data_IF_772950352032
#
_entry.id   IF_772950352032
#
_cell.length_a   1.000
_cell.length_b   1.000
_cell.length_c   1.000
_cell.angle_alpha   90.00
_cell.angle_beta   90.00
_cell.angle_gamma   90.00
#
_symmetry.space_group_name_H-M   'P 1'
#
loop_
_entity.id
_entity.type
_entity.pdbx_description
1 polymer ?
#
# COMPACT_ATOMS: atom_id res chain seq x y z
N UNK A 1 4.90 24.31 7.59
CA UNK A 1 4.97 23.07 6.79
C UNK A 1 6.04 22.18 6.45
N UNK A 2 7.40 22.96 6.21
CA UNK A 2 8.51 22.68 5.95
C UNK A 2 8.85 21.54 7.08
N UNK A 3 8.93 21.76 8.19
CA UNK A 3 9.30 20.96 9.17
C UNK A 3 8.79 19.78 9.44
N UNK A 4 7.58 19.79 8.85
CA UNK A 4 6.67 18.13 9.08
C UNK A 4 7.08 17.95 8.34
N UNK A 5 6.91 18.37 7.19
CA UNK A 5 7.47 16.95 6.17
C UNK A 5 9.07 16.28 5.94
N UNK A 6 9.47 17.52 6.68
CA UNK A 6 11.25 16.80 6.61
C UNK A 6 11.00 15.88 7.73
N UNK A 7 9.97 15.86 8.62
CA UNK A 7 9.84 15.33 9.73
C UNK A 7 9.66 13.78 9.59
N UNK A 8 8.28 13.66 8.75
CA UNK A 8 7.91 12.01 8.00
C UNK A 8 8.65 11.93 7.02
N UNK A 9 9.52 12.61 6.13
CA UNK A 9 10.68 12.18 5.31
C UNK A 9 11.57 11.56 6.26
N UNK A 10 11.69 12.47 7.13
CA UNK A 10 13.46 11.37 8.52
C UNK A 10 12.69 10.39 8.95
N UNK A 11 11.51 10.24 9.25
CA UNK A 11 11.12 9.30 10.23
C UNK A 11 10.89 7.87 9.00
N UNK A 12 10.13 7.88 8.00
CA UNK A 12 9.29 6.90 7.21
C UNK A 12 10.75 6.32 6.14
N UNK A 13 11.61 7.50 6.06
CA UNK A 13 12.81 7.23 4.88
C UNK A 13 14.33 7.55 4.93
N UNK A 14 14.36 8.81 5.64
CA UNK A 14 15.78 8.83 5.52
C UNK A 14 16.35 8.38 6.87
N UNK A 15 16.12 8.24 8.50
CA UNK A 15 16.35 7.26 8.99
C UNK A 15 16.16 6.24 9.48
N UNK A 16 15.45 5.39 8.12
CA UNK A 16 14.40 4.41 7.98
C UNK A 16 15.59 3.12 7.37
N UNK A 17 15.18 1.68 8.03
CA UNK A 17 16.38 0.67 7.92
C UNK A 17 16.37 0.25 6.68
N UNK A 18 15.85 0.54 5.88
CA UNK A 18 15.22 0.00 4.11
C UNK A 18 14.84 1.54 4.07
N UNK A 19 15.56 2.03 2.82
CA UNK A 19 15.44 3.58 2.36
C UNK A 19 14.36 3.65 1.11
N UNK A 20 13.14 4.56 0.75
CA UNK A 20 11.95 4.64 -0.38
C UNK A 20 13.02 4.60 -1.53
N UNK A 21 14.07 5.43 -1.51
CA UNK A 21 15.17 5.14 -2.40
C UNK A 21 16.04 3.76 -3.05
N UNK A 22 16.21 2.67 -2.15
CA UNK A 22 16.54 1.61 -2.05
C UNK A 22 15.43 0.77 -2.56
N UNK A 23 14.14 1.11 -3.01
CA UNK A 23 12.96 0.37 -3.36
C UNK A 23 13.54 0.01 -4.82
N UNK A 24 14.12 -1.05 -5.68
CA UNK A 24 14.22 -1.08 -6.85
C UNK A 24 12.94 -2.73 -7.17
N UNK A 25 12.81 -3.23 -6.29
CA UNK A 25 11.54 -4.79 -6.55
C UNK A 25 10.66 -4.78 -5.35
N UNK A 26 9.82 -5.75 -6.11
CA UNK A 26 8.29 -5.74 -5.43
C UNK A 26 8.73 -6.46 -3.48
N UNK A 27 10.10 -7.03 -3.83
CA UNK A 27 10.40 -7.60 -2.61
C UNK A 27 11.43 -6.55 -1.83
N UNK A 28 11.88 -6.02 -2.37
CA UNK A 28 12.22 -4.78 -1.24
C UNK A 28 11.21 -3.59 -1.31
N UNK A 29 9.79 -3.25 -1.87
CA UNK A 29 9.03 -2.59 -1.19
C UNK A 29 8.28 -3.10 -0.28
N UNK A 30 8.21 -4.64 -0.21
CA UNK A 30 7.69 -5.53 0.94
C UNK A 30 8.56 -5.45 2.70
N UNK A 31 10.29 -4.83 2.11
CA UNK A 31 11.13 -5.01 3.22
C UNK A 31 10.90 -3.36 3.55
N UNK A 32 10.81 -2.72 3.09
CA UNK A 32 10.77 -1.26 3.28
C UNK A 32 9.26 -1.02 3.91
N UNK A 33 7.96 -1.66 3.88
CA UNK A 33 6.90 -1.48 4.13
C UNK A 33 6.87 -2.47 5.81
N UNK A 34 7.82 -3.23 5.54
CA UNK A 34 7.40 -4.41 7.39
C UNK A 34 8.78 -3.83 8.19
N UNK A 35 9.95 -3.44 7.77
CA UNK A 35 11.29 -2.72 8.35
C UNK A 35 11.37 -1.38 8.81
N UNK A 36 10.32 -0.61 7.56
CA UNK A 36 10.45 0.95 7.69
C UNK A 36 9.28 1.62 8.39
N UNK A 37 8.46 1.27 7.15
CA UNK A 37 7.00 1.73 7.39
C UNK A 37 6.23 1.63 8.35
N UNK A 38 5.92 0.27 8.98
CA UNK A 38 5.31 -0.75 9.92
C UNK A 38 5.89 0.33 11.00
N UNK A 39 6.89 0.02 11.43
CA UNK A 39 7.51 0.77 12.75
C UNK A 39 7.87 2.13 12.91
N UNK A 40 7.58 2.90 11.83
CA UNK A 40 7.14 4.22 11.74
C UNK A 40 6.01 4.46 11.82
N UNK A 41 4.79 3.34 12.03
CA UNK A 41 3.41 3.77 12.17
C UNK A 41 3.02 3.61 13.65
N UNK A 42 3.76 2.44 14.03
CA UNK A 42 3.35 1.61 15.60
C UNK A 42 4.35 2.51 16.39
N UNK A 43 5.39 2.60 16.31
CA UNK A 43 6.56 3.14 17.38
C UNK A 43 6.97 1.48 17.32
N UNK A 44 8.28 1.37 18.53
CA UNK A 44 9.42 0.57 18.62
C UNK A 44 8.36 -0.31 20.17
N UNK A 45 7.55 0.32 20.91
CA UNK A 45 7.10 -0.49 21.90
C UNK A 45 5.38 -1.22 21.16
N UNK A 46 5.64 -2.00 20.78
CA UNK A 46 4.40 -3.15 19.69
C UNK A 46 3.58 -3.62 20.57
N UNK A 47 3.80 -3.43 22.06
CA UNK A 47 3.22 -3.97 22.84
C UNK A 47 2.05 -3.33 23.60
N UNK A 48 1.93 -1.79 23.21
CA UNK A 48 0.84 -1.01 23.73
C UNK A 48 0.01 -0.95 22.73
N UNK A 49 0.09 -2.08 21.14
CA UNK A 49 -1.01 -1.93 20.08
C UNK A 49 -1.46 -3.90 20.79
N UNK A 50 -1.32 -4.63 21.63
CA UNK A 50 -1.83 -5.70 21.06
C UNK A 50 -1.27 -6.28 22.36
N UNK A 51 -2.50 -6.64 23.52
CA UNK A 51 -2.79 -7.90 24.54
C UNK A 51 -4.28 -7.75 24.37
N UNK A 52 -4.46 -8.91 25.24
CA UNK A 52 -6.18 -9.26 25.46
C UNK A 52 -6.91 -8.05 26.42
N UNK A 53 -8.18 -7.54 25.62
CA UNK A 53 -8.53 -6.67 26.50
C UNK A 53 -8.27 -5.16 26.23
N UNK A 54 -7.51 -4.77 25.26
CA UNK A 54 -6.98 -3.23 24.86
C UNK A 54 -8.11 -2.56 24.22
N UNK A 55 -8.12 -1.64 25.47
CA UNK A 55 -8.61 -0.25 25.13
C UNK A 55 -7.66 0.08 23.76
N UNK A 56 -8.20 -0.36 22.30
CA UNK A 56 -7.27 0.29 21.00
C UNK A 56 -7.85 2.09 21.18
N UNK A 57 -6.73 2.69 21.54
CA UNK A 57 -6.36 4.05 21.14
C UNK A 57 -6.77 4.43 19.85
N UNK A 58 -8.02 5.37 19.43
CA UNK A 58 -8.32 5.86 18.53
C UNK A 58 -7.10 6.65 17.53
N UNK A 59 -6.54 6.98 18.49
CA UNK A 59 -5.46 8.01 17.85
C UNK A 59 -4.25 7.04 18.30
N UNK A 60 -3.11 6.93 16.90
CA UNK A 60 -1.66 6.40 16.88
C UNK A 60 -0.83 7.51 17.14
N UNK A 61 0.18 7.24 18.53
CA UNK A 61 0.70 8.39 18.78
C UNK A 61 2.10 8.04 18.27
N UNK A 62 2.69 8.93 17.56
CA UNK A 62 4.08 8.81 16.34
C UNK A 62 5.26 9.23 17.27
N UNK A 63 5.17 10.58 18.05
CA UNK A 63 6.20 10.99 18.41
C UNK A 63 5.74 11.96 19.27
N UNK A 64 6.29 12.38 20.44
CA UNK A 64 5.64 13.97 21.02
C UNK A 64 4.22 13.55 21.42
N UNK A 65 3.90 14.83 20.96
CA UNK A 65 2.64 15.51 20.25
C UNK A 65 1.64 15.30 19.32
N UNK A 66 2.31 14.32 18.29
CA UNK A 66 2.17 13.76 17.29
C UNK A 66 1.27 12.52 17.05
N UNK A 67 0.10 12.51 16.29
CA UNK A 67 -0.80 11.14 16.43
C UNK A 67 -1.14 11.03 14.72
N UNK A 68 -1.45 10.29 14.61
CA UNK A 68 -1.84 9.60 13.17
C UNK A 68 -3.54 9.93 13.63
N UNK A 69 -4.22 10.92 12.62
CA UNK A 69 -5.91 10.57 12.42
C UNK A 69 -6.30 9.90 12.33
N UNK A 70 -7.10 9.17 12.22
CA UNK A 70 -7.91 7.80 11.65
C UNK A 70 -7.05 6.41 11.83
N UNK A 71 -6.61 5.64 10.29
CA UNK A 71 -5.85 4.62 10.20
C UNK A 71 -5.07 5.28 8.50
N UNK A 72 -4.05 4.42 8.35
CA UNK A 72 -3.02 4.43 7.25
C UNK A 72 -3.91 3.38 6.41
N UNK A 73 -3.74 3.68 5.01
CA UNK A 73 -4.21 2.88 3.94
C UNK A 73 -3.20 2.63 2.73
N UNK A 74 -2.83 1.09 2.12
CA UNK A 74 -2.13 1.06 1.35
C UNK A 74 -2.96 0.53 0.10
N UNK A 75 -2.81 1.40 -1.18
CA UNK A 75 -3.61 1.69 -2.25
C UNK A 75 -2.83 1.27 -3.59
N UNK A 76 -3.58 0.02 -4.18
CA UNK A 76 -2.64 -0.11 -5.67
C UNK A 76 -3.29 -0.06 -6.87
N UNK A 77 -2.62 0.65 -7.82
CA UNK A 77 -3.25 0.65 -9.43
C UNK A 77 -2.68 0.09 -9.90
N UNK A 78 -3.75 -1.43 -10.57
CA UNK A 78 -3.58 -2.03 -11.14
C UNK A 78 -3.88 -2.01 -12.77
N UNK A 79 -3.16 -2.75 -13.92
CA UNK A 79 -4.07 -2.54 -15.17
C UNK A 79 -3.91 -3.74 -15.47
N UNK A 80 -5.18 -3.76 -16.91
CA UNK A 80 -5.63 -5.12 -17.38
C UNK A 80 -4.56 -5.93 -18.32
N UNK A 81 -4.41 -7.16 -18.08
CA UNK A 81 -3.57 -7.70 -19.12
C UNK A 81 -4.16 -7.17 -20.91
N UNK A 82 -2.74 -7.47 -21.42
CA UNK A 82 -3.19 -7.10 -22.95
C UNK A 82 -3.43 -5.73 -23.15
N UNK A 83 -3.40 -5.16 -22.42
CA UNK A 83 -4.12 -3.77 -23.21
C UNK A 83 -2.31 -2.45 -22.88
N UNK A 84 -2.42 -1.75 -24.10
CA UNK A 84 -1.30 -0.82 -24.09
C UNK A 84 0.04 -1.62 -24.44
N UNK A 85 0.31 -2.84 -24.73
CA UNK A 85 1.54 -3.91 -24.99
C UNK A 85 0.44 -4.84 -26.13
N UNK A 86 1.67 -5.39 -26.60
CA UNK A 86 1.63 -6.88 -27.67
C UNK A 86 2.85 -7.57 -27.23
N UNK A 87 2.53 -8.85 -27.27
CA UNK A 87 3.65 -9.77 -27.42
C UNK A 87 4.10 -10.33 -28.46
N UNK A 88 4.51 -10.78 -28.76
CA UNK A 88 5.30 -10.74 -30.37
C UNK A 88 4.61 -12.17 -30.45
N UNK A 89 4.05 -12.89 -31.56
CA UNK A 89 3.19 -13.90 -31.96
C UNK A 89 4.38 -15.40 -31.64
N UNK A 90 5.25 -15.18 -32.44
CA UNK A 90 6.43 -16.28 -31.87
C UNK A 90 6.36 -16.71 -30.58
N UNK A 91 6.14 -16.01 -29.40
CA UNK A 91 6.30 -16.24 -28.04
C UNK A 91 4.86 -16.18 -27.30
N UNK A 92 3.47 -15.82 -28.03
CA UNK A 92 2.55 -15.58 -27.63
C UNK A 92 2.04 -17.17 -26.99
N UNK A 93 2.52 -18.56 -27.15
CA UNK A 93 2.57 -19.66 -26.81
C UNK A 93 3.03 -19.51 -25.03
N UNK A 94 4.07 -18.75 -25.00
CA UNK A 94 5.32 -18.57 -23.59
C UNK A 94 4.70 -17.90 -22.63
N UNK A 95 4.38 -16.78 -23.27
CA UNK A 95 3.64 -15.64 -22.61
C UNK A 95 2.38 -15.25 -23.08
N UNK A 96 1.42 -15.51 -22.16
CA UNK A 96 0.16 -15.24 -22.88
C UNK A 96 -0.57 -13.94 -22.87
N UNK A 97 -0.04 -13.08 -21.21
CA UNK A 97 -0.23 -12.14 -20.82
C UNK A 97 1.09 -11.03 -21.16
N UNK A 98 0.64 -9.73 -21.49
CA UNK A 98 1.94 -8.60 -21.03
C UNK A 98 0.69 -7.57 -20.09
N UNK A 99 1.22 -6.69 -19.57
CA UNK A 99 0.88 -6.05 -18.82
C UNK A 99 1.77 -3.98 -19.63
N UNK A 100 0.96 -3.48 -20.25
CA UNK A 100 1.42 -1.85 -20.35
C UNK A 100 1.26 -0.91 -19.85
N UNK A 101 1.98 0.48 -20.11
CA UNK A 101 2.30 1.54 -18.89
C UNK A 101 0.80 1.86 -18.51
N UNK A 102 0.87 2.54 -17.40
CA UNK A 102 -0.83 3.28 -16.81
C UNK A 102 -1.63 4.10 -18.28
N UNK A 103 -2.33 3.89 -17.79
CA UNK A 103 -3.51 4.47 -18.59
C UNK A 103 -5.00 4.70 -17.98
N UNK A 104 -5.70 5.60 -17.90
CA UNK A 104 -7.17 5.81 -17.21
C UNK A 104 -8.08 4.09 -18.40
N UNK A 105 -7.67 4.18 -19.23
CA UNK A 105 -8.63 3.04 -19.91
C UNK A 105 -8.07 1.61 -19.63
N UNK A 106 -6.49 1.40 -19.44
CA UNK A 106 -6.12 0.20 -18.74
C UNK A 106 -6.30 -0.05 -17.11
N UNK A 107 -6.87 0.75 -16.64
CA UNK A 107 -7.38 0.55 -15.25
C UNK A 107 -8.03 -0.65 -14.71
N UNK A 108 -7.19 -1.90 -13.92
CA UNK A 108 -8.38 -3.05 -13.63
C UNK A 108 -9.01 -2.44 -12.65
N UNK A 109 -10.47 -3.16 -12.62
CA UNK A 109 -11.23 -3.30 -11.47
C UNK A 109 -11.74 -4.10 -11.28
N UNK A 110 -11.71 -5.32 -11.62
CA UNK A 110 -12.02 -6.66 -11.31
C UNK A 110 -11.11 -7.12 -10.25
N UNK A 111 -11.64 -8.17 -9.43
CA UNK A 111 -11.17 -8.63 -8.55
C UNK A 111 -10.62 -9.67 -8.78
N UNK A 112 -9.47 -9.66 -7.86
CA UNK A 112 -8.43 -10.78 -8.10
C UNK A 112 -7.60 -11.47 -7.01
N UNK A 113 -6.62 -12.89 -6.98
CA UNK A 113 -6.23 -12.98 -5.80
C UNK A 113 -6.71 -14.50 -5.64
N UNK A 114 -5.79 -14.89 -4.65
CA UNK A 114 -6.68 -16.19 -4.63
C UNK A 114 -7.50 -16.54 -4.39
N UNK A 115 -8.85 -17.58 -4.56
CA UNK A 115 -9.79 -17.87 -3.93
C UNK A 115 -10.12 -18.39 -3.17
N UNK A 116 -11.16 -17.65 -2.11
CA UNK A 116 -11.60 -18.68 -1.41
C UNK A 116 -12.35 -19.92 -1.38
N UNK A 117 -12.30 -20.99 -0.18
CA UNK A 117 -13.37 -22.07 -0.27
C UNK A 117 -14.94 -21.79 -1.29
N UNK A 118 -15.45 -20.12 -1.28
CA UNK A 118 -16.70 -20.35 -1.83
C UNK A 118 -16.64 -19.74 -3.08
N UNK A 119 -15.10 -19.68 -3.66
CA UNK A 119 -14.47 -18.81 -5.17
C UNK A 119 -14.13 -17.52 -5.36
N UNK A 120 -14.59 -16.75 -4.14
CA UNK A 120 -14.34 -15.44 -3.93
C UNK A 120 -13.21 -15.08 -3.69
N UNK A 121 -12.56 -14.29 -4.61
CA UNK A 121 -10.52 -13.66 -4.21
C UNK A 121 -10.94 -12.51 -3.44
N UNK A 122 -9.22 -12.50 -2.98
CA UNK A 122 -8.91 -11.96 -2.35
C UNK A 122 -9.11 -10.62 -2.34
N UNK A 123 -8.99 -10.23 -3.47
CA UNK A 123 -8.64 -8.62 -3.54
C UNK A 123 -9.77 -7.77 -4.61
N UNK A 124 -10.35 -6.81 -3.69
CA UNK A 124 -11.57 -5.98 -4.58
C UNK A 124 -11.26 -4.32 -4.74
N UNK A 125 -11.92 -3.98 -6.00
CA UNK A 125 -11.67 -2.58 -6.38
C UNK A 125 -12.23 -1.99 -5.24
N UNK A 126 -11.62 -0.80 -5.00
CA UNK A 126 -12.55 0.21 -3.68
C UNK A 126 -12.72 1.71 -4.55
N UNK A 127 -13.85 1.95 -4.94
CA UNK A 127 -13.93 3.14 -5.44
C UNK A 127 -13.70 4.52 -4.54
N UNK A 128 -13.42 5.89 -4.46
CA UNK A 128 -13.29 6.41 -3.70
C UNK A 128 -13.64 8.04 -4.46
N UNK A 129 -15.32 8.35 -3.94
CA UNK A 129 -15.83 9.54 -4.92
C UNK A 129 -15.04 11.04 -4.52
N UNK A 130 -14.82 10.89 -3.18
CA UNK A 130 -14.39 12.07 -2.42
C UNK A 130 -12.65 12.37 -2.52
N UNK A 131 -12.02 11.40 -2.97
CA UNK A 131 -10.61 11.58 -3.46
C UNK A 131 -10.66 12.44 -4.21
N UNK A 132 -9.20 12.76 -4.76
CA UNK A 132 -8.49 13.67 -5.52
C UNK A 132 -7.48 12.90 -6.54
N UNK A 133 -7.41 13.36 -7.44
CA UNK A 133 -6.40 12.39 -8.43
C UNK A 133 -5.23 12.90 -8.05
N UNK A 134 -4.14 11.83 -8.24
CA UNK A 134 -2.81 12.11 -7.81
C UNK A 134 -2.04 12.29 -9.09
N UNK A 135 -1.27 13.15 -9.49
CA UNK A 135 -0.25 13.48 -10.59
C UNK A 135 0.76 13.40 -10.11
N UNK A 136 1.22 11.99 -10.15
CA UNK A 136 2.32 11.45 -10.86
C UNK A 136 3.59 11.64 -11.79
N UNK A 137 4.71 11.41 -11.50
CA UNK A 137 5.87 11.78 -12.48
C UNK A 137 5.83 10.98 -13.61
N UNK A 138 5.39 9.74 -13.90
CA UNK A 138 4.74 9.51 -15.25
C UNK A 138 3.52 9.14 -15.38
N UNK A 139 2.20 9.31 -14.56
CA UNK A 139 1.18 9.14 -15.04
C UNK A 139 0.02 10.19 -14.11
N UNK A 140 -0.98 10.48 -14.46
CA UNK A 140 -2.46 10.79 -13.54
C UNK A 140 -2.79 9.66 -13.29
N UNK A 141 -3.08 9.32 -11.89
CA UNK A 141 -3.63 7.87 -11.10
C UNK A 141 -5.03 8.64 -10.50
N UNK A 142 -5.99 8.17 -11.20
CA UNK A 142 -7.63 8.28 -10.61
C UNK A 142 -7.85 8.04 -8.98
N UNK A 143 -8.74 8.54 -8.68
CA UNK A 143 -9.06 7.98 -7.27
C UNK A 143 -9.57 6.67 -6.98
N UNK A 144 -9.43 5.64 -5.64
CA UNK A 144 -9.63 4.62 -5.94
C UNK A 144 -8.46 3.48 -6.16
N UNK A 145 -8.92 2.15 -6.23
CA UNK A 145 -8.00 1.39 -6.04
C UNK A 145 -7.79 -0.14 -5.15
N UNK A 146 -6.99 -0.80 -5.43
CA UNK A 146 -6.95 -2.05 -4.78
C UNK A 146 -6.49 -1.51 -3.36
N UNK A 147 -7.36 -1.59 -1.81
CA UNK A 147 -7.35 -0.53 -0.84
C UNK A 147 -6.76 -1.55 0.41
N UNK A 148 -6.04 -1.26 0.90
CA UNK A 148 -6.28 -2.16 2.48
C UNK A 148 -6.02 -0.80 3.38
N UNK A 149 -7.01 -1.11 4.73
CA UNK A 149 -7.29 -0.37 6.00
C UNK A 149 -5.81 -1.01 6.72
N UNK A 150 -5.29 0.11 7.32
CA UNK A 150 -4.38 -0.48 8.77
C UNK A 150 -5.06 -0.75 9.72
N UNK A 151 -4.57 -1.35 10.58
CA UNK A 151 -5.99 -1.57 11.81
C UNK A 151 -4.90 -1.20 13.35
N UNK A 152 -5.71 -0.69 14.11
CA UNK A 152 -4.73 0.14 15.39
C UNK A 152 -4.10 -1.43 15.87
N UNK A 153 -4.67 -2.34 16.19
CA UNK A 153 -3.97 -3.37 16.06
C UNK A 153 -2.19 -4.24 15.22
N UNK A 154 -1.04 -3.58 15.66
CA UNK A 154 0.37 -4.19 14.99
C UNK A 154 0.03 -5.65 14.17
N UNK A 155 -0.21 -6.80 15.10
CA UNK A 155 0.15 -8.33 14.90
C UNK A 155 -1.11 -8.01 13.83
N UNK A 156 -2.66 -7.79 14.15
CA UNK A 156 -3.52 -7.62 12.95
C UNK A 156 -2.97 -7.29 11.69
N UNK A 157 -2.67 -5.89 11.78
CA UNK A 157 -2.04 -5.37 10.70
C UNK A 157 -0.82 -6.23 9.92
N UNK A 158 -0.01 -6.67 10.73
CA UNK A 158 1.02 -6.93 10.06
C UNK A 158 0.62 -8.70 9.59
N UNK A 159 -0.03 -9.72 10.49
CA UNK A 159 -0.91 -10.59 9.55
C UNK A 159 -1.60 -10.40 8.57
N UNK A 160 -2.34 -9.22 8.12
CA UNK A 160 -2.68 -9.25 7.30
C UNK A 160 -2.51 -8.52 6.27
N UNK A 161 -0.95 -8.11 5.97
CA UNK A 161 -0.18 -7.22 4.53
C UNK A 161 0.74 -8.41 4.60
N UNK A 162 1.35 -9.70 5.80
CA UNK A 162 2.01 -10.91 5.28
C UNK A 162 0.96 -11.89 4.45
N UNK A 163 0.05 -12.01 4.84
CA UNK A 163 -1.01 -12.87 3.41
C UNK A 163 -1.22 -12.04 2.66
N UNK A 164 -1.38 -10.72 2.06
CA UNK A 164 -1.17 -10.25 1.01
C UNK A 164 -0.10 -10.20 -0.07
N UNK A 165 1.05 -9.93 0.79
CA UNK A 165 2.44 -10.45 0.07
C UNK A 165 2.45 -11.57 -0.85
N UNK A 166 2.07 -12.41 0.17
CA UNK A 166 2.05 -13.82 -0.18
C UNK A 166 0.91 -14.08 -1.15
N UNK A 167 -0.44 -13.91 -1.07
CA UNK A 167 -1.47 -13.83 -2.10
C UNK A 167 -1.27 -12.75 -3.67
N UNK A 168 -0.27 -12.25 -3.40
CA UNK A 168 0.62 -11.71 -4.63
C UNK A 168 -0.26 -10.51 -5.28
N UNK A 169 -0.71 -9.66 -4.02
CA UNK A 169 -1.59 -8.45 -3.92
C UNK A 169 -0.55 -6.86 -5.05
N UNK A 170 0.96 -7.61 -4.78
CA UNK A 170 1.52 -6.55 -5.67
C UNK A 170 2.38 -7.70 -6.70
N UNK A 171 2.26 -6.71 -8.08
CA UNK A 171 2.36 -7.70 -9.38
C UNK A 171 2.60 -6.91 -10.20
N UNK A 172 3.56 -7.75 -11.52
CA UNK A 172 3.53 -7.59 -12.39
C UNK A 172 2.57 -6.48 -13.31
N UNK A 173 1.59 -6.66 -13.10
CA UNK A 173 0.16 -5.72 -13.09
C UNK A 173 0.24 -4.49 -12.49
N UNK A 174 1.07 -4.07 -11.55
CA UNK A 174 0.80 -2.71 -10.37
C UNK A 174 1.66 -1.52 -10.89
N UNK A 175 1.00 -0.70 -11.01
CA UNK A 175 1.80 1.01 -11.62
C UNK A 175 2.07 1.69 -10.75
N UNK A 176 1.49 1.57 -9.44
CA UNK A 176 1.46 2.37 -8.66
C UNK A 176 0.94 2.26 -6.79
N UNK A 177 1.86 2.52 -5.84
CA UNK A 177 1.37 2.16 -4.99
C UNK A 177 1.31 3.51 -4.01
N UNK A 178 0.68 3.60 -2.83
CA UNK A 178 0.03 4.69 -2.13
C UNK A 178 0.52 4.09 -0.80
N UNK A 179 0.99 4.67 0.15
CA UNK A 179 0.82 4.73 1.75
C UNK A 179 0.31 5.72 2.12
N UNK A 180 -0.89 5.90 2.49
CA UNK A 180 -1.69 7.02 2.93
C UNK A 180 -2.03 7.26 4.68
N UNK A 181 -1.61 8.32 5.07
CA UNK A 181 -1.84 8.35 6.27
C UNK A 181 -1.66 9.76 6.71
N UNK A 182 -3.22 9.88 7.22
CA UNK A 182 -3.23 11.50 8.10
C UNK A 182 -2.67 12.00 9.39
N UNK A 183 -2.16 12.88 9.81
CA UNK A 183 -1.80 13.23 11.29
C UNK A 183 -2.91 14.22 11.76
N UNK A 184 -3.13 14.13 13.08
CA UNK A 184 -3.25 15.95 14.41
C UNK A 184 -2.20 16.25 15.23
N UNK A 185 -2.18 17.36 15.25
CA UNK A 185 -1.57 17.70 16.70
C UNK A 185 -2.32 17.92 17.69
N UNK A 186 -2.08 17.18 18.64
CA UNK A 186 -2.70 18.28 20.11
C UNK A 186 -1.60 19.14 20.70
N UNK A 187 -2.29 20.36 20.96
CA UNK A 187 -1.85 21.37 21.55
C UNK A 187 -2.12 21.95 22.88
#
# INVERSE_FOLDING_TARGET
MRAFEGYLRKRFDETAPVRLKDVGSVEAFWDYHNASFMPAVYGQDLAKYSYPGATIPTWLQIDGPNYLYGLGRMRAMNVKPNLGCKVAEQFSSYFPTCYGPFSPEALDRDAFGPMNGEGVPSFFFTPDANGEEYEGILARYPTGGYTEIYTPDYLTTNSKFQVMRDDGFVSEKTRALFLEASRVSQT
#
